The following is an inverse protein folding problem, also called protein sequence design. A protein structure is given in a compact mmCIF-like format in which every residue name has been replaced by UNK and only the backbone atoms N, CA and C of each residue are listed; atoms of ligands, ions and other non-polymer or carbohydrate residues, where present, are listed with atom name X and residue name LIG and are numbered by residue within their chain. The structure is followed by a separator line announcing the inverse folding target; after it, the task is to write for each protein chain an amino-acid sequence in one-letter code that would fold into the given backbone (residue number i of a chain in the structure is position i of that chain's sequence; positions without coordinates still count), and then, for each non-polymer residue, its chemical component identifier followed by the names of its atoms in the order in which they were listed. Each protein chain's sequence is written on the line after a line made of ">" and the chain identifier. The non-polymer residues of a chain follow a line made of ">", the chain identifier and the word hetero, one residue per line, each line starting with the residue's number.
data_IF_754684224677
#
_entry.id   IF_754684224677
#
_cell.length_a   1.000
_cell.length_b   1.000
_cell.length_c   1.000
_cell.angle_alpha   90.00
_cell.angle_beta   90.00
_cell.angle_gamma   90.00
#
_symmetry.space_group_name_H-M   'P 1'
#
loop_
_entity.id
_entity.type
_entity.pdbx_description
1 polymer ?
#
# COMPACT_ATOMS: atom_id res chain seq x y z
N UNK A 1 -20.09 -23.38 -7.09
CA UNK A 1 -18.25 -22.63 -6.26
C UNK A 1 -17.45 -23.21 -7.21
N UNK A 2 -16.58 -22.06 -7.67
CA UNK A 2 -15.59 -22.66 -8.30
C UNK A 2 -14.55 -23.49 -7.80
N UNK A 3 -13.32 -24.31 -8.38
CA UNK A 3 -12.40 -24.90 -8.16
C UNK A 3 -11.76 -23.96 -7.30
N UNK A 4 -11.71 -24.83 -6.21
CA UNK A 4 -10.24 -23.90 -4.89
C UNK A 4 -9.29 -24.65 -4.46
N UNK A 5 -8.15 -23.91 -5.16
CA UNK A 5 -6.43 -24.47 -4.69
C UNK A 5 -6.90 -25.15 -3.37
N UNK A 6 -5.59 -25.92 -3.48
CA UNK A 6 -4.88 -26.54 -1.80
C UNK A 6 -4.29 -25.15 -1.07
N UNK A 7 -4.67 -25.70 0.48
CA UNK A 7 -4.04 -24.63 1.25
C UNK A 7 -2.50 -25.12 1.28
N UNK A 8 -1.77 -24.99 0.27
CA UNK A 8 -0.45 -25.29 0.85
C UNK A 8 0.38 -23.58 0.48
N UNK A 9 1.83 -23.84 0.59
CA UNK A 9 2.95 -22.90 0.91
C UNK A 9 2.71 -21.83 -0.63
N UNK A 10 2.20 -21.83 -1.87
CA UNK A 10 2.03 -21.25 -2.80
C UNK A 10 0.86 -20.75 -3.24
N UNK A 11 0.05 -20.64 -1.78
CA UNK A 11 -0.92 -20.20 -1.70
C UNK A 11 -1.05 -18.46 -1.68
N UNK A 12 0.17 -18.33 -0.71
CA UNK A 12 1.00 -17.09 -0.40
C UNK A 12 1.79 -16.80 -1.89
N UNK A 13 1.58 -14.98 -1.73
CA UNK A 13 2.28 -14.33 -3.11
C UNK A 13 3.87 -14.03 -1.83
N UNK A 14 5.27 -14.74 -2.11
CA UNK A 14 6.00 -14.08 -1.46
C UNK A 14 6.47 -12.64 -2.63
N UNK A 15 6.62 -11.70 -1.72
CA UNK A 15 7.13 -10.66 -2.79
C UNK A 15 8.40 -10.79 -2.95
N UNK A 16 8.95 -11.30 -4.14
CA UNK A 16 9.75 -11.69 -4.37
C UNK A 16 10.90 -12.67 -4.18
N UNK A 17 10.47 -13.46 -2.90
CA UNK A 17 11.54 -14.57 -2.66
C UNK A 17 11.08 -15.87 -2.70
N UNK A 18 11.52 -17.20 -2.15
CA UNK A 18 11.56 -17.96 -1.76
C UNK A 18 10.85 -18.23 -0.30
N UNK A 19 9.20 -18.96 -0.52
CA UNK A 19 8.11 -18.99 0.44
C UNK A 19 8.83 -19.39 1.72
N UNK A 20 9.96 -19.80 2.13
CA UNK A 20 10.57 -19.98 3.39
C UNK A 20 11.23 -18.72 3.95
N UNK A 21 11.22 -18.01 2.97
CA UNK A 21 12.07 -16.73 3.75
C UNK A 21 11.49 -15.59 4.36
N UNK A 22 10.12 -15.53 3.96
CA UNK A 22 9.28 -14.50 4.39
C UNK A 22 8.75 -15.16 5.77
N UNK A 23 8.58 -14.16 7.03
CA UNK A 23 7.79 -14.42 8.63
C UNK A 23 6.66 -14.70 7.83
N UNK A 24 5.97 -15.66 8.51
CA UNK A 24 4.51 -16.20 8.11
C UNK A 24 3.25 -14.55 8.23
N UNK A 25 3.72 -13.88 9.21
CA UNK A 25 2.89 -12.61 9.63
C UNK A 25 3.10 -11.72 8.23
N UNK A 26 4.18 -11.40 7.50
CA UNK A 26 4.51 -10.86 6.41
C UNK A 26 4.08 -11.41 5.02
N UNK A 27 3.43 -12.65 4.91
CA UNK A 27 2.66 -13.14 3.75
C UNK A 27 1.82 -12.72 3.38
N UNK A 28 1.76 -12.04 2.51
CA UNK A 28 0.20 -11.73 1.78
C UNK A 28 -0.33 -12.32 0.62
N UNK A 29 -1.81 -12.84 0.73
CA UNK A 29 -2.28 -13.38 -0.65
C UNK A 29 -1.93 -13.14 -2.48
N UNK A 30 -1.78 -14.18 -2.65
CA UNK A 30 -1.35 -13.66 -3.87
C UNK A 30 -3.10 -13.44 -4.89
N UNK A 31 -3.08 -12.61 -6.10
CA UNK A 31 -4.48 -12.51 -6.35
C UNK A 31 -5.34 -13.46 -6.39
N UNK A 32 -4.79 -15.15 -7.11
CA UNK A 32 -5.53 -16.20 -6.95
C UNK A 32 -5.95 -16.51 -5.60
N UNK A 33 -5.19 -16.52 -4.16
CA UNK A 33 -5.38 -16.60 -2.98
C UNK A 33 -6.15 -16.37 -2.33
N UNK A 34 -5.98 -14.34 -3.05
CA UNK A 34 -7.34 -13.49 -2.07
C UNK A 34 -8.88 -14.03 -2.84
N UNK A 35 -8.71 -14.15 -4.19
CA UNK A 35 -10.09 -15.17 -4.95
C UNK A 35 -10.44 -15.84 -4.17
N UNK A 36 -10.04 -17.18 -3.78
CA UNK A 36 -9.91 -18.62 -3.44
C UNK A 36 -10.44 -18.00 -1.99
N UNK A 37 -9.68 -17.07 -1.00
CA UNK A 37 -10.37 -16.41 0.13
C UNK A 37 -11.47 -15.68 0.47
N UNK A 38 -12.23 -15.55 -1.00
CA UNK A 38 -13.65 -14.60 -0.82
C UNK A 38 -14.52 -16.06 -1.15
N UNK A 39 -14.35 -17.02 -1.55
CA UNK A 39 -15.18 -18.27 -1.55
C UNK A 39 -15.30 -19.20 -0.25
N UNK A 40 -14.04 -18.86 0.55
CA UNK A 40 -13.72 -19.61 1.98
C UNK A 40 -14.61 -18.58 3.13
N UNK A 41 -14.55 -17.56 2.88
CA UNK A 41 -14.61 -16.43 4.39
C UNK A 41 -17.02 -16.81 4.18
N UNK A 42 -16.82 -16.59 5.42
CA UNK A 42 -18.41 -16.24 5.41
C UNK A 42 -19.15 -15.07 4.61
N UNK A 43 -20.13 -15.36 4.54
CA UNK A 43 -20.71 -14.24 3.53
C UNK A 43 -21.07 -12.59 4.24
N UNK A 44 -20.87 -12.76 5.24
CA UNK A 44 -20.65 -11.24 6.46
C UNK A 44 -19.69 -10.76 6.36
N UNK A 45 -18.08 -11.40 6.36
CA UNK A 45 -17.06 -11.24 6.12
C UNK A 45 -16.78 -10.68 4.75
N UNK A 46 -17.80 -10.77 3.92
CA UNK A 46 -16.71 -10.80 2.32
C UNK A 46 -16.99 -8.95 2.24
N UNK A 47 -17.43 -7.71 2.62
CA UNK A 47 -17.74 -6.81 2.46
C UNK A 47 -16.38 -6.16 3.16
N UNK A 48 -15.45 -6.65 4.29
CA UNK A 48 -15.06 -6.08 5.18
C UNK A 48 -13.36 -6.69 4.58
N UNK A 49 -13.72 -7.97 3.65
CA UNK A 49 -12.52 -8.74 3.06
C UNK A 49 -12.16 -7.62 1.93
N UNK A 50 -13.06 -7.45 1.17
CA UNK A 50 -12.83 -6.67 -0.37
C UNK A 50 -12.37 -5.46 0.45
N UNK A 51 -13.43 -4.72 1.18
CA UNK A 51 -12.78 -3.44 2.09
C UNK A 51 -11.37 -2.94 2.00
N UNK A 52 -10.51 -4.18 2.94
CA UNK A 52 -9.44 -4.54 3.41
C UNK A 52 -8.12 -4.45 1.55
N UNK A 53 -8.81 -5.06 0.91
CA UNK A 53 -8.07 -5.39 -0.14
C UNK A 53 -8.00 -3.84 -0.58
N UNK A 54 -8.71 -3.19 -1.28
CA UNK A 54 -8.79 -1.85 -1.54
C UNK A 54 -8.23 -0.71 -0.70
N UNK A 55 -8.02 -1.03 0.65
CA UNK A 55 -7.90 -0.03 1.96
C UNK A 55 -5.95 -0.26 1.68
N UNK A 56 -5.79 -1.89 1.43
CA UNK A 56 -4.18 -2.18 1.15
C UNK A 56 -4.02 -2.01 -0.32
N UNK A 57 -4.39 -1.32 -0.67
CA UNK A 57 -3.94 -0.71 -2.63
C UNK A 57 -3.80 -2.10 -2.92
N UNK A 58 -4.62 -3.12 -2.69
CA UNK A 58 -4.24 -4.03 -3.56
C UNK A 58 -5.60 -4.63 -4.39
N UNK A 59 -5.56 -3.23 -5.27
CA UNK A 59 -6.64 -3.39 -6.15
C UNK A 59 -6.95 -4.46 -7.35
N UNK A 60 -6.01 -5.21 -8.42
CA UNK A 60 -6.49 -6.34 -8.87
C UNK A 60 -6.90 -7.46 -7.93
N UNK A 61 -6.76 -7.68 -7.00
CA UNK A 61 -6.84 -8.96 -5.80
C UNK A 61 -8.66 -8.54 -5.91
N UNK A 62 -8.91 -7.16 -5.34
CA UNK A 62 -10.20 -6.72 -4.92
C UNK A 62 -11.12 -7.18 -6.25
N UNK A 63 -10.57 -6.59 -7.44
CA UNK A 63 -10.97 -5.88 -8.88
C UNK A 63 -11.34 -8.00 -9.36
N UNK A 64 -9.99 -8.89 -8.64
CA UNK A 64 -10.55 -10.42 -8.97
C UNK A 64 -11.58 -11.44 -8.26
N UNK A 65 -11.39 -10.75 -6.65
CA UNK A 65 -12.42 -11.30 -5.64
C UNK A 65 -13.66 -10.71 -6.29
N UNK A 66 -14.36 -9.96 -6.84
CA UNK A 66 -15.53 -9.46 -6.85
C UNK A 66 -15.83 -9.62 -8.41
N UNK A 67 -14.85 -9.81 -8.96
CA UNK A 67 -15.49 -10.36 -10.44
C UNK A 67 -15.58 -11.89 -10.30
N UNK A 68 -15.21 -12.38 -9.62
CA UNK A 68 -15.25 -14.16 -9.74
C UNK A 68 -16.43 -14.43 -8.59
N UNK A 69 -17.17 -13.32 -7.59
CA UNK A 69 -18.29 -13.39 -6.44
C UNK A 69 -19.74 -13.14 -7.73
N UNK A 70 -19.07 -11.91 -8.55
CA UNK A 70 -20.21 -11.65 -9.34
C UNK A 70 -20.37 -12.57 -10.59
N UNK A 71 -19.50 -13.16 -11.35
CA UNK A 71 -19.97 -14.23 -12.19
C UNK A 71 -20.57 -15.41 -11.55
N UNK A 72 -20.14 -15.96 -10.47
CA UNK A 72 -20.62 -17.40 -9.66
C UNK A 72 -21.82 -16.68 -8.96
N UNK A 73 -22.41 -15.97 -8.66
CA UNK A 73 -23.35 -15.08 -8.35
C UNK A 73 -24.97 -14.86 -9.14
N UNK A 74 -24.31 -14.90 -10.61
CA UNK A 74 -24.99 -14.67 -11.79
C UNK A 74 -25.76 -16.46 -12.42
N UNK A 75 -24.78 -17.27 -11.92
CA UNK A 75 -25.09 -18.29 -12.24
C UNK A 75 -25.68 -19.22 -11.51
N UNK A 76 -26.14 -19.01 -10.52
CA UNK A 76 -26.72 -19.48 -9.30
C UNK A 76 -28.19 -18.93 -8.71
N UNK A 77 -29.10 -19.83 -8.07
CA UNK A 77 -30.10 -19.55 -7.83
C UNK A 77 -30.46 -18.73 -6.75
N UNK A 78 -31.81 -17.47 -6.02
CA UNK A 78 -30.77 -16.65 -4.86
C UNK A 78 -30.26 -17.27 -3.54
N UNK A 79 -30.55 -17.93 -3.19
CA UNK A 79 -30.56 -18.73 -2.10
C UNK A 79 -28.94 -19.20 -2.06
N UNK A 80 -28.03 -19.95 -2.98
CA UNK A 80 -27.01 -20.34 -3.01
C UNK A 80 -25.96 -18.83 -3.45
N UNK A 81 -26.19 -17.84 -2.97
CA UNK A 81 -25.34 -16.90 -3.34
C UNK A 81 -24.50 -16.60 -2.09
N UNK A 82 -23.28 -15.78 -2.76
CA UNK A 82 -22.22 -15.89 -1.98
C UNK A 82 -22.15 -14.58 -0.55
N UNK A 83 -23.23 -13.63 -1.29
CA UNK A 83 -23.71 -12.38 -0.68
C UNK A 83 -24.34 -11.74 -0.93
N UNK A 84 -25.43 -10.56 -0.12
CA UNK A 84 -26.03 -9.56 -0.69
C UNK A 84 -25.52 -8.97 -1.90
N UNK A 85 -26.56 -9.13 -3.12
CA UNK A 85 -25.93 -8.47 -3.99
C UNK A 85 -25.87 -6.68 -4.09
N UNK A 86 -26.75 -6.25 -2.91
CA UNK A 86 -26.38 -4.83 -2.30
C UNK A 86 -25.35 -4.72 -1.94
N UNK A 87 -24.65 -5.59 -0.88
CA UNK A 87 -23.57 -5.39 -0.55
C UNK A 87 -22.16 -5.44 -1.58
N UNK A 88 -22.30 -6.17 -2.30
CA UNK A 88 -21.21 -6.37 -3.69
C UNK A 88 -21.49 -5.15 -4.14
N UNK A 89 -22.46 -4.65 -4.92
CA UNK A 89 -22.44 -3.60 -5.86
C UNK A 89 -22.05 -2.14 -5.14
N UNK A 90 -22.43 -1.81 -3.21
CA UNK A 90 -21.68 -1.25 -2.74
C UNK A 90 -20.12 -1.23 -2.30
N UNK A 91 -19.38 -2.13 -2.47
CA UNK A 91 -17.61 -2.66 -2.41
C UNK A 91 -17.41 -2.38 -4.01
N UNK A 92 -17.73 -2.92 -5.12
CA UNK A 92 -17.85 -2.35 -5.96
C UNK A 92 -17.62 -1.38 -6.81
N UNK A 93 -18.66 -0.41 -6.43
CA UNK A 93 -18.83 0.83 -6.74
C UNK A 93 -17.47 2.01 -5.88
N UNK A 94 -17.50 1.63 -4.77
CA UNK A 94 -16.67 2.65 -3.99
C UNK A 94 -14.68 1.79 -4.09
N UNK A 95 -14.61 0.67 -5.41
CA UNK A 95 -13.09 0.23 -5.34
C UNK A 95 -13.23 0.87 -6.88
N UNK A 96 -14.02 1.04 -7.89
CA UNK A 96 -14.22 1.67 -8.96
C UNK A 96 -13.83 3.33 -8.64
N UNK A 97 -14.64 3.77 -7.58
CA UNK A 97 -14.39 5.50 -7.33
C UNK A 97 -12.84 5.53 -6.75
N UNK A 98 -12.20 4.73 -6.01
CA UNK A 98 -11.29 4.83 -5.41
C UNK A 98 -9.78 4.59 -6.57
N UNK A 99 -10.13 4.00 -7.41
CA UNK A 99 -8.89 3.78 -8.86
C UNK A 99 -9.60 4.79 -9.06
N UNK A 100 -10.88 5.46 -9.90
CA UNK A 100 -11.00 6.49 -10.61
C UNK A 100 -9.83 7.63 -9.97
N UNK A 101 -10.40 7.92 -8.71
CA UNK A 101 -9.74 9.51 -7.94
C UNK A 101 -8.65 9.02 -7.73
N UNK A 102 -7.55 8.14 -7.42
CA UNK A 102 -6.60 8.23 -7.28
C UNK A 102 -6.26 8.38 -8.51
N UNK A 103 -6.07 7.85 -9.66
CA UNK A 103 -5.53 7.66 -10.88
C UNK A 103 -5.32 9.07 -11.47
N UNK A 104 -6.76 9.73 -11.02
CA UNK A 104 -7.12 11.14 -11.89
C UNK A 104 -6.24 11.97 -10.74
N UNK A 105 -5.97 12.04 -9.71
CA UNK A 105 -5.49 12.62 -8.33
C UNK A 105 -3.57 12.63 -9.09
N UNK A 106 -3.23 11.55 -9.42
CA UNK A 106 -1.71 11.17 -9.88
C UNK A 106 -1.72 11.54 -11.00
N UNK A 107 -2.42 11.87 -12.26
CA UNK A 107 -2.17 12.70 -13.48
C UNK A 107 -2.33 14.33 -13.49
N UNK A 108 -3.23 14.46 -12.45
CA UNK A 108 -3.22 16.04 -12.25
C UNK A 108 -1.91 16.26 -11.35
N UNK A 109 -1.14 16.08 -10.29
CA UNK A 109 0.04 15.53 -10.02
C UNK A 109 1.20 15.66 -11.08
N UNK A 110 1.09 14.78 -11.50
CA UNK A 110 2.13 14.56 -13.07
C UNK A 110 2.64 15.84 -13.91
N UNK A 111 0.88 16.47 -13.85
CA UNK A 111 0.81 17.76 -14.69
C UNK A 111 1.24 19.03 -14.40
N UNK A 112 1.42 18.82 -12.54
CA UNK A 112 1.86 19.96 -11.40
C UNK A 112 0.27 20.83 -11.44
N UNK A 113 -0.81 20.21 -11.64
CA UNK A 113 -2.02 20.99 -10.92
C UNK A 113 -2.17 20.14 -9.51
N UNK A 114 -1.33 20.81 -8.72
CA UNK A 114 -1.25 20.23 -7.42
C UNK A 114 -2.36 20.64 -6.59
N UNK A 115 -3.43 21.61 -6.68
CA UNK A 115 -4.50 21.68 -5.96
C UNK A 115 -5.46 21.02 -6.40
N UNK A 116 -5.77 20.73 -7.94
CA UNK A 116 -6.61 19.95 -8.45
C UNK A 116 -6.55 18.54 -7.70
N UNK A 117 -4.74 18.61 -7.49
CA UNK A 117 -4.61 16.80 -7.15
C UNK A 117 -4.94 16.85 -5.90
N UNK A 118 -4.79 17.63 -4.88
CA UNK A 118 -5.31 17.74 -3.83
C UNK A 118 -6.81 17.12 -3.32
N UNK A 119 -7.73 18.01 -3.76
CA UNK A 119 -9.34 17.52 -3.97
C UNK A 119 -9.44 16.09 -4.59
N UNK A 120 -8.64 15.83 -5.65
CA UNK A 120 -9.36 14.52 -5.76
C UNK A 120 -8.88 13.13 -4.92
N UNK A 121 -7.65 13.43 -4.20
CA UNK A 121 -7.39 12.79 -3.13
C UNK A 121 -7.96 12.81 -1.81
N UNK A 122 -8.16 14.02 -1.51
CA UNK A 122 -9.88 14.55 -0.43
C UNK A 122 -10.72 13.68 -0.96
N UNK A 123 -11.72 13.47 -2.09
CA UNK A 123 -12.88 12.92 -2.50
C UNK A 123 -12.22 11.48 -2.25
N UNK A 124 -11.01 11.41 -2.29
CA UNK A 124 -10.90 9.78 -2.53
C UNK A 124 -10.12 9.01 -0.94
N UNK A 125 -10.29 9.97 0.03
CA UNK A 125 -10.68 9.65 1.09
C UNK A 125 -12.51 9.68 1.98
N UNK A 126 -12.95 10.48 1.50
CA UNK A 126 -14.16 10.60 1.37
C UNK A 126 -14.82 8.97 1.00
N UNK A 127 -14.40 8.57 0.16
CA UNK A 127 -15.19 6.92 -0.54
C UNK A 127 -15.51 6.41 0.69
N UNK A 128 -15.18 6.34 1.84
CA UNK A 128 -15.95 5.94 2.95
C UNK A 128 -16.67 6.35 3.81
N UNK A 129 -16.29 7.26 3.93
CA UNK A 129 -17.01 8.89 4.72
C UNK A 129 -19.06 8.47 4.05
N UNK A 130 -19.12 8.00 3.36
CA UNK A 130 -20.52 9.01 2.62
C UNK A 130 -21.98 7.47 2.77
N UNK A 131 -21.49 6.59 3.65
CA UNK A 131 -21.92 5.27 4.17
C UNK A 131 -22.98 5.84 5.61
N UNK A 132 -24.00 6.28 5.10
CA UNK A 132 -24.92 7.53 6.39
C UNK A 132 -25.03 6.39 7.47
N UNK A 133 -24.90 6.72 8.63
CA UNK A 133 -25.85 7.44 9.44
C UNK A 133 -25.20 8.72 9.50
N UNK A 134 -26.42 9.83 8.97
CA UNK A 134 -26.36 11.41 8.77
C UNK A 134 -26.02 11.95 10.90
N UNK A 135 -24.95 12.28 11.39
CA UNK A 135 -25.03 12.34 12.65
C UNK A 135 -23.85 13.64 12.24
N UNK A 136 -23.83 15.06 11.95
CA UNK A 136 -22.81 16.17 12.00
C UNK A 136 -21.97 16.34 13.09
N UNK A 137 -20.20 16.53 12.44
CA UNK A 137 -19.60 16.89 13.45
C UNK A 137 -17.99 16.75 12.98
N UNK A 138 -17.38 18.04 12.58
CA UNK A 138 -15.68 17.75 12.19
C UNK A 138 -15.14 17.30 13.63
N UNK A 139 -14.39 16.47 13.11
CA UNK A 139 -13.54 15.68 13.92
C UNK A 139 -13.88 14.67 14.92
N UNK A 140 -12.47 13.83 14.93
CA UNK A 140 -12.90 12.49 15.86
C UNK A 140 -13.87 11.18 15.59
N UNK A 141 -12.93 10.41 14.00
CA UNK A 141 -12.64 9.24 14.93
C UNK A 141 -13.38 8.15 14.91
N UNK A 142 -15.01 8.29 14.28
CA UNK A 142 -16.07 7.03 15.04
C UNK A 142 -16.85 6.90 13.74
N UNK A 143 -16.74 6.05 12.46
CA UNK A 143 -17.48 5.68 11.45
C UNK A 143 -18.52 4.28 12.58
N UNK A 144 -19.59 4.28 12.11
CA UNK A 144 -20.69 3.26 12.42
C UNK A 144 -19.98 1.69 11.44
N UNK A 145 -19.91 0.60 12.48
CA UNK A 145 -18.99 -0.98 11.90
C UNK A 145 -20.07 -1.29 11.30
N UNK A 146 -19.54 -1.58 9.60
CA UNK A 146 -20.37 -2.54 9.42
C UNK A 146 -20.95 -3.83 9.61
N UNK A 147 -20.24 -4.08 10.74
CA UNK A 147 -21.10 -5.66 11.74
C UNK A 147 -22.04 -5.42 12.66
N UNK A 148 -23.30 -5.41 11.38
CA UNK A 148 -24.68 -5.22 12.46
C UNK A 148 -24.06 -6.12 14.04
N UNK A 149 -24.47 -5.16 14.79
CA UNK A 149 -24.63 -5.52 16.36
C UNK A 149 -24.95 -6.97 17.18
N UNK A 150 -25.53 -7.72 16.24
CA UNK A 150 -26.10 -8.77 16.25
C UNK A 150 -24.81 -10.12 16.00
N UNK A 151 -23.16 -10.04 15.36
CA UNK A 151 -22.74 -10.61 15.14
C UNK A 151 -22.28 -11.19 16.20
N UNK A 152 -21.39 -12.41 16.92
CA UNK A 152 -20.60 -12.88 18.23
C UNK A 152 -19.40 -12.47 18.20
N UNK A 153 -18.82 -11.99 17.03
CA UNK A 153 -17.09 -11.60 16.64
C UNK A 153 -17.10 -10.45 17.79
N UNK A 154 -15.89 -10.25 18.62
CA UNK A 154 -15.62 -8.94 19.42
C UNK A 154 -15.67 -8.28 18.71
N UNK A 155 -16.35 -7.03 18.51
CA UNK A 155 -16.39 -5.99 18.36
C UNK A 155 -14.81 -5.11 19.07
N UNK A 156 -14.00 -5.92 17.41
CA UNK A 156 -12.54 -5.45 17.25
C UNK A 156 -12.58 -3.74 17.60
N UNK A 157 -12.35 -3.29 18.79
CA UNK A 157 -12.26 -1.69 19.16
C UNK A 157 -11.66 -1.03 18.70
N UNK A 158 -11.94 0.23 18.16
CA UNK A 158 -10.77 0.95 17.84
C UNK A 158 -10.20 0.89 16.68
N UNK A 159 -9.87 -0.51 16.08
CA UNK A 159 -9.04 -0.56 14.84
C UNK A 159 -9.63 -0.83 13.14
N UNK A 160 -10.89 -0.72 13.53
CA UNK A 160 -11.98 -0.86 12.34
C UNK A 160 -11.86 0.19 10.87
N UNK A 161 -11.03 1.88 11.96
CA UNK A 161 -11.58 2.86 11.30
C UNK A 161 -10.01 3.60 10.87
N UNK A 162 -9.08 2.83 10.73
CA UNK A 162 -7.90 3.44 10.69
C UNK A 162 -7.71 3.86 8.91
N UNK A 163 -8.28 3.49 7.95
CA UNK A 163 -8.74 3.89 6.87
C UNK A 163 -7.13 3.15 5.56
N UNK A 164 -6.27 2.33 6.44
CA UNK A 164 -5.32 1.64 5.85
C UNK A 164 -4.13 2.09 4.86
N UNK A 165 -3.42 1.26 4.25
CA UNK A 165 -2.57 1.74 3.81
C UNK A 165 -2.39 3.47 2.68
N UNK A 166 -3.60 2.74 2.19
CA UNK A 166 -4.47 4.04 0.97
C UNK A 166 -3.86 5.31 2.05
N UNK A 167 -4.90 5.59 2.81
CA UNK A 167 -5.40 6.76 3.86
C UNK A 167 -3.79 6.93 4.17
N UNK A 168 -2.91 6.46 4.57
CA UNK A 168 -1.48 7.02 4.49
C UNK A 168 -0.81 7.34 3.58
N UNK A 169 -0.73 6.57 2.15
CA UNK A 169 -0.87 7.19 1.26
C UNK A 169 -1.27 8.87 0.41
N UNK A 170 -2.13 8.17 0.41
CA UNK A 170 -3.24 9.85 0.08
C UNK A 170 -2.82 10.73 0.67
N UNK A 171 -2.50 10.88 2.43
CA UNK A 171 -2.01 11.91 2.98
C UNK A 171 -0.92 12.39 2.94
N UNK A 172 -0.36 11.45 2.74
CA UNK A 172 1.63 11.67 2.53
C UNK A 172 1.49 12.38 0.92
N UNK A 173 0.61 12.39 0.21
CA UNK A 173 0.76 12.39 -1.03
C UNK A 173 -0.32 14.07 -1.35
N UNK A 174 -1.12 14.21 -0.51
CA UNK A 174 -1.11 15.53 -0.39
C UNK A 174 -0.52 16.53 0.07
N UNK A 175 0.47 16.23 1.25
CA UNK A 175 1.37 16.89 1.96
C UNK A 175 2.35 17.36 0.55
N UNK A 176 2.69 16.18 -0.32
CA UNK A 176 3.96 16.50 -0.97
C UNK A 176 3.61 17.29 -2.03
N UNK A 177 2.17 17.66 -2.61
CA UNK A 177 0.91 18.83 -3.16
C UNK A 177 1.66 19.71 -2.68
N UNK A 178 0.89 20.06 -1.21
CA UNK A 178 0.96 21.37 -0.45
C UNK A 178 2.74 21.90 -0.56
N UNK A 179 3.77 20.77 -0.41
CA UNK A 179 5.15 21.52 -0.27
C UNK A 179 5.16 21.92 -1.31
N UNK A 180 5.05 21.49 -2.82
CA UNK A 180 4.89 21.88 -4.20
C UNK A 180 4.29 23.78 -4.44
N UNK A 181 3.09 23.87 -3.40
CA UNK A 181 2.32 24.92 -3.66
C UNK A 181 2.60 25.97 -2.67
N UNK A 182 3.74 25.69 -1.79
CA UNK A 182 4.37 26.33 -0.50
C UNK A 182 3.10 26.60 0.77
N UNK A 183 2.57 25.91 0.51
CA UNK A 183 1.47 25.42 2.09
C UNK A 183 2.09 24.78 3.19
N UNK A 184 3.20 25.25 3.85
CA UNK A 184 3.76 23.91 4.65
C UNK A 184 3.08 23.73 5.59
N UNK A 185 2.49 24.63 6.31
CA UNK A 185 1.75 24.27 7.89
C UNK A 185 0.46 23.40 7.11
N UNK A 186 -0.07 23.68 6.43
CA UNK A 186 -1.03 22.66 5.57
C UNK A 186 0.07 21.42 6.02
N UNK A 187 0.83 21.08 4.90
CA UNK A 187 1.64 19.74 4.08
C UNK A 187 2.38 19.17 5.75
N UNK A 188 2.39 20.19 6.58
CA UNK A 188 2.93 19.24 8.27
C UNK A 188 1.54 18.45 8.71
N UNK A 189 0.37 19.16 8.76
CA UNK A 189 -0.81 18.79 9.19
C UNK A 189 -1.15 17.26 8.30
N UNK A 190 -1.14 17.24 6.85
CA UNK A 190 -1.11 16.08 6.26
C UNK A 190 -0.43 14.95 6.47
N UNK A 191 1.28 15.65 6.31
CA UNK A 191 1.95 14.37 6.70
C UNK A 191 1.77 13.70 8.16
N UNK A 192 1.35 14.59 9.07
CA UNK A 192 0.45 14.33 10.37
C UNK A 192 -0.29 13.03 10.05
N UNK A 193 -1.33 13.30 9.61
CA UNK A 193 -2.62 12.36 9.67
C UNK A 193 -2.21 11.36 8.74
N UNK A 194 -0.88 10.98 7.52
CA UNK A 194 -0.17 9.98 7.20
C UNK A 194 0.23 9.25 8.46
N UNK A 195 0.72 9.61 9.41
CA UNK A 195 1.59 9.05 10.62
C UNK A 195 0.04 8.39 11.65
N UNK A 196 -0.81 9.50 11.96
CA UNK A 196 -1.93 8.77 12.63
C UNK A 196 -1.88 7.81 12.12
N UNK A 197 -2.45 7.16 11.00
CA UNK A 197 -2.65 5.80 10.15
C UNK A 197 -1.77 4.90 10.45
N UNK A 198 -0.30 5.56 9.95
CA UNK A 198 1.08 4.34 9.79
C UNK A 198 1.91 4.97 10.73
N UNK A 199 2.20 4.83 11.83
CA UNK A 199 3.06 5.41 12.69
C UNK A 199 4.39 5.27 11.99
N UNK A 200 4.88 4.29 11.54
CA UNK A 200 6.17 3.54 10.72
C UNK A 200 6.14 4.21 9.24
N UNK A 201 5.55 5.23 8.18
CA UNK A 201 5.13 5.57 7.08
C UNK A 201 6.42 6.44 6.92
N UNK A 202 7.53 6.25 6.60
CA UNK A 202 8.65 6.36 5.84
C UNK A 202 9.07 7.86 5.54
N UNK A 203 7.89 7.67 4.25
CA UNK A 203 7.45 8.67 3.20
C UNK A 203 6.94 10.09 3.70
N UNK A 204 5.96 9.91 5.12
CA UNK A 204 5.58 10.51 5.95
C UNK A 204 6.41 11.09 6.86
N UNK A 205 7.16 10.70 6.98
CA UNK A 205 7.92 11.13 8.18
C UNK A 205 9.21 11.69 7.90
N UNK A 206 9.69 11.45 6.90
CA UNK A 206 11.05 12.13 5.82
C UNK A 206 10.17 13.79 5.82
N UNK A 207 9.25 13.21 4.82
CA UNK A 207 8.47 15.05 4.58
C UNK A 207 7.98 15.63 5.69
N UNK A 208 7.24 15.31 7.00
CA UNK A 208 7.21 16.51 8.09
C UNK A 208 7.97 16.30 8.56
N UNK A 209 9.69 16.01 8.66
CA UNK A 209 10.81 16.23 8.58
C UNK A 209 11.24 17.40 8.18
N UNK A 210 11.43 17.47 6.82
CA UNK A 210 11.65 18.48 5.96
C UNK A 210 10.93 19.62 5.94
N UNK A 211 9.45 19.52 6.11
CA UNK A 211 8.47 20.46 6.11
C UNK A 211 9.05 21.62 7.87
N UNK A 212 9.21 20.65 8.68
CA UNK A 212 9.63 21.32 10.48
C UNK A 212 10.39 22.16 10.13
N UNK A 213 12.12 21.63 9.51
CA UNK A 213 12.80 22.14 9.45
C UNK A 213 12.62 23.66 8.00
N UNK A 214 11.99 23.62 7.21
CA UNK A 214 11.52 24.46 5.94
C UNK A 214 10.52 25.53 7.13
N UNK A 215 10.02 25.41 8.35
CA UNK A 215 8.98 26.39 8.96
C UNK A 215 10.13 27.11 10.12
N UNK A 216 11.38 26.10 10.52
CA UNK A 216 12.28 26.74 11.54
C UNK A 216 12.08 26.24 12.61
N UNK A 217 11.36 24.69 12.85
CA UNK A 217 10.91 24.19 13.83
C UNK A 217 11.98 22.59 13.83
N UNK A 218 13.00 23.21 14.20
CA UNK A 218 14.42 22.23 14.23
C UNK A 218 14.00 21.16 15.60
N UNK A 219 13.51 21.42 16.36
CA UNK A 219 12.95 20.22 17.27
C UNK A 219 11.94 19.25 16.36
N UNK A 220 11.17 19.66 15.82
CA UNK A 220 10.34 18.98 15.23
C UNK A 220 11.06 17.79 14.41
N UNK A 221 11.73 18.83 13.30
CA UNK A 221 12.54 18.02 12.57
C UNK A 221 13.58 17.00 12.99
N UNK A 222 14.15 17.34 13.60
CA UNK A 222 14.92 16.46 14.46
C UNK A 222 14.25 14.83 15.45
N UNK A 223 13.35 15.33 15.79
CA UNK A 223 12.71 14.16 15.90
C UNK A 223 12.23 13.31 15.26
N UNK A 224 11.31 13.66 14.06
CA UNK A 224 11.24 12.93 12.76
C UNK A 224 12.30 12.30 12.23
N UNK A 225 13.31 13.05 11.95
CA UNK A 225 14.47 12.61 11.18
C UNK A 225 15.34 11.06 12.17
N UNK A 226 15.18 11.52 13.56
CA UNK A 226 15.84 10.45 14.40
C UNK A 226 14.82 8.90 14.30
N UNK A 227 13.73 9.53 14.41
CA UNK A 227 13.00 8.07 13.97
C UNK A 227 12.97 7.26 12.57
N UNK A 228 13.22 8.56 11.46
CA UNK A 228 13.53 7.50 10.19
C UNK A 228 14.65 6.78 10.33
N UNK A 229 15.43 7.42 10.95
CA UNK A 229 17.01 6.46 10.96
C UNK A 229 16.91 5.07 11.49
N UNK A 230 16.13 5.46 12.47
CA UNK A 230 15.67 3.93 13.52
C UNK A 230 15.48 3.25 12.74
N UNK A 231 14.59 3.76 12.25
CA UNK A 231 13.44 3.25 11.31
C UNK A 231 14.28 2.25 9.97
N UNK A 232 15.40 2.64 9.76
CA UNK A 232 16.43 2.18 8.78
C UNK A 232 17.19 1.43 9.21
N UNK A 233 17.41 1.91 10.21
CA UNK A 233 18.99 0.52 10.80
C UNK A 233 17.94 -0.35 11.35
N UNK A 234 16.66 -0.71 11.81
CA UNK A 234 15.95 -1.83 11.81
C UNK A 234 15.41 -2.48 10.77
N UNK A 235 15.34 -1.61 9.88
CA UNK A 235 15.00 -2.72 8.36
C UNK A 235 16.18 -3.01 7.55
N UNK A 236 17.41 -2.22 8.09
CA UNK A 236 18.95 -2.86 7.46
C UNK A 236 19.11 -4.29 8.20
N UNK A 237 19.09 -4.15 9.53
CA UNK A 237 19.18 -5.20 10.81
C UNK A 237 18.51 -6.45 10.33
N UNK A 238 17.08 -6.27 9.60
CA UNK A 238 15.96 -7.46 9.55
C UNK A 238 16.80 -7.89 7.86
N UNK A 239 17.02 -6.66 7.08
CA UNK A 239 17.59 -7.26 5.79
C UNK A 239 18.88 -8.06 5.54
N UNK A 240 19.81 -8.28 6.73
CA UNK A 240 21.03 -8.29 7.11
C UNK A 240 20.85 -10.25 7.73
N UNK A 241 19.89 -10.05 8.30
CA UNK A 241 19.62 -11.11 9.10
C UNK A 241 19.15 -12.46 8.15
N UNK A 242 18.24 -11.85 7.17
CA UNK A 242 17.25 -12.76 6.34
C UNK A 242 18.63 -13.16 5.30
N UNK A 243 19.44 -12.14 5.10
CA UNK A 243 20.59 -12.15 4.12
C UNK A 243 21.38 -13.74 4.55
N UNK A 244 21.75 -13.52 5.64
CA UNK A 244 22.63 -15.09 6.50
C UNK A 244 21.88 -16.19 6.82
N UNK A 245 20.36 -16.08 6.35
CA UNK A 245 19.75 -17.17 6.30
C UNK A 245 19.23 -18.08 5.08
N UNK A 246 20.21 -17.60 3.88
CA UNK A 246 20.05 -17.94 3.04
C UNK A 246 21.45 -18.77 2.46
N UNK A 247 21.69 -20.47 2.61
CA UNK A 247 22.93 -20.42 2.77
C UNK A 247 23.67 -20.08 1.31
N UNK A 248 24.67 -19.44 0.96
CA UNK A 248 25.76 -19.38 0.28
C UNK A 248 25.55 -20.78 -0.80
N UNK A 249 25.01 -20.85 -1.72
CA UNK A 249 24.87 -21.93 -2.77
C UNK A 249 26.18 -22.29 -3.05
N UNK A 250 27.00 -24.00 -3.28
CA UNK A 250 28.22 -23.52 -2.96
C UNK A 250 29.13 -23.27 -4.26
N UNK A 251 30.11 -22.07 -4.11
CA UNK A 251 31.36 -22.24 -5.05
C UNK A 251 31.97 -23.95 -4.50
N UNK A 252 31.71 -24.85 -5.74
CA UNK A 252 32.11 -26.02 -5.97
C UNK A 252 31.79 -26.09 -7.04
N UNK A 253 32.44 -25.78 -7.98
CA UNK A 253 32.31 -25.87 -9.57
C UNK A 253 33.71 -25.05 -10.88
N UNK A 254 34.18 -24.66 -10.21
CA UNK A 254 35.14 -24.12 -11.42
C UNK A 254 36.60 -25.37 -11.35
N UNK A 255 35.96 -26.09 -12.88
CA UNK A 255 37.20 -26.30 -13.99
C UNK A 255 37.62 -25.70 -14.82
N UNK A 256 38.82 -25.81 -14.75
CA UNK A 256 39.72 -25.00 -15.62
C UNK A 256 39.33 -25.39 -17.14
N UNK A 257 40.34 -24.58 -18.20
CA UNK A 257 40.16 -25.05 -19.48
C UNK A 257 38.89 -24.07 -20.14
N UNK A 258 39.41 -23.08 -21.17
CA UNK A 258 40.33 -22.89 -22.41
C UNK A 258 41.00 -21.21 -21.87
N UNK A 259 42.19 -21.12 -22.38
CA UNK A 259 42.81 -19.96 -23.04
C UNK A 259 42.36 -18.95 -24.52
N UNK A 260 41.14 -18.22 -24.36
CA UNK A 260 41.45 -17.46 -25.99
C UNK A 260 41.67 -16.22 -25.52
N UNK A 261 41.84 -15.88 -26.85
CA UNK A 261 43.58 -14.44 -26.75
C UNK A 261 43.05 -13.10 -26.36
N UNK A 262 43.67 -12.43 -25.46
CA UNK A 262 43.86 -10.73 -24.85
C UNK A 262 42.57 -10.10 -26.00
N UNK A 263 41.70 -9.32 -25.16
CA UNK A 263 41.30 -8.16 -26.35
C UNK A 263 42.26 -7.33 -25.54
N UNK A 264 42.82 -6.45 -27.30
CA UNK A 264 43.63 -5.49 -27.07
C UNK A 264 43.30 -3.84 -26.80
N UNK A 265 43.84 -3.68 -25.74
CA UNK A 265 43.89 -1.95 -24.79
C UNK A 265 44.29 -1.36 -26.06
N UNK A 266 43.50 -0.67 -26.43
CA UNK A 266 43.56 0.55 -27.55
C UNK A 266 43.81 1.96 -26.01
N UNK A 267 44.75 2.86 -26.60
CA UNK A 267 45.17 3.24 -25.45
C UNK A 267 44.00 4.72 -25.25
N UNK A 268 44.13 5.41 -23.83
CA UNK A 268 43.36 6.52 -23.90
C UNK A 268 43.92 7.76 -24.35
N UNK A 269 42.99 7.95 -25.66
CA UNK A 269 44.16 9.31 -26.19
C UNK A 269 43.28 10.86 -24.61
N UNK A 270 44.48 11.13 -24.34
CA UNK A 270 44.33 12.41 -23.44
C UNK A 270 44.22 13.40 -24.15
N UNK A 271 43.41 14.05 -23.15
CA UNK A 271 42.49 15.84 -23.75
C UNK A 271 43.91 16.70 -23.47
N UNK A 272 44.56 16.98 -24.26
CA UNK A 272 45.27 18.26 -23.92
C UNK A 272 44.82 19.39 -24.53
N UNK A 273 44.71 20.07 -23.70
CA UNK A 273 44.80 21.62 -23.45
C UNK A 273 45.36 22.20 -24.58
N UNK A 274 44.57 22.69 -25.77
CA UNK A 274 45.36 23.22 -26.08
C UNK A 274 44.64 25.19 -26.50
N UNK A 275 44.58 26.30 -25.55
CA UNK A 275 44.38 27.56 -26.19
C UNK A 275 45.84 28.28 -25.82
N UNK A 276 46.22 29.81 -26.27
CA UNK A 276 45.77 30.35 -27.18
C UNK A 276 46.53 30.97 -28.15
N UNK A 277 45.57 31.83 -28.63
CA UNK A 277 46.10 32.52 -30.02
C UNK A 277 45.30 33.11 -30.68
#
# INVERSE_FOLDING_TARGET
>A
MPPLRELDDRFFQDAGRSSGAVPVHLRTLGPSGARDAAFRLPPEMLPVYLRSLRLEMRFDEAELALSAIEEYDAGVDGTARVCDPSDLRRERAKLDETVRLRERGDAQRGEGFHDQAIKLYGECLAVDAGTGDAGGGAGTGTTPGILKRQSSWPAASGAANAGGRLHAVLHDTRASCLVSLDKLDSAAAESGRALDVHSMYVGALLRRARVHAALGDVAGAKADFTRFIVLLEEVQAEMEALGDQVPRGGEEGRQEEDEGPEPVLLPLQQEEDRGPG
#
